data_IF_683169661864
#
_entry.id   IF_683169661864
#
_cell.length_a   1.000
_cell.length_b   1.000
_cell.length_c   1.000
_cell.angle_alpha   90.00
_cell.angle_beta   90.00
_cell.angle_gamma   90.00
#
_symmetry.space_group_name_H-M   'P 1'
#
loop_
_entity.id
_entity.type
_entity.pdbx_description
1 polymer ?
#
# COMPACT_ATOMS: atom_id res chain seq x y z
N UNK A 1 -5.87 2.44 11.68
CA UNK A 1 -6.18 3.03 10.30
C UNK A 1 -5.25 4.02 10.72
N UNK A 2 -4.47 4.73 9.24
CA UNK A 2 -4.00 5.85 8.20
C UNK A 2 -5.35 6.57 8.72
N UNK A 3 -4.77 7.75 9.24
CA UNK A 3 -5.18 9.53 9.03
C UNK A 3 -5.20 9.80 7.91
N UNK A 4 -5.92 10.29 7.02
CA UNK A 4 -6.46 11.55 6.08
C UNK A 4 -5.13 12.14 5.79
N UNK A 5 -4.78 12.81 6.87
CA UNK A 5 -3.58 13.70 7.07
C UNK A 5 -2.66 13.53 6.72
N UNK A 6 -1.93 11.63 7.18
CA UNK A 6 -0.82 10.83 7.31
C UNK A 6 -0.97 10.62 5.90
N UNK A 7 -2.29 10.55 5.12
CA UNK A 7 -2.35 9.65 3.39
C UNK A 7 -1.43 10.38 2.79
N UNK A 8 -1.77 11.72 3.20
CA UNK A 8 -1.62 12.97 1.89
C UNK A 8 0.38 13.14 2.21
N UNK A 9 0.46 13.34 3.42
CA UNK A 9 1.59 13.43 4.19
C UNK A 9 2.90 12.42 3.31
N UNK A 10 2.09 10.81 2.96
CA UNK A 10 2.41 9.33 2.78
C UNK A 10 2.74 9.19 1.35
N UNK A 11 2.75 10.14 0.50
CA UNK A 11 2.79 10.02 -1.16
C UNK A 11 3.44 8.57 -1.33
N UNK A 12 4.92 7.79 -0.59
CA UNK A 12 4.71 6.51 -1.16
C UNK A 12 3.95 5.73 -1.27
N UNK A 13 2.53 5.79 -0.34
CA UNK A 13 1.54 4.73 -0.24
C UNK A 13 1.11 4.87 -1.42
N UNK A 14 1.41 5.56 -2.36
CA UNK A 14 0.78 5.28 -4.12
C UNK A 14 1.86 4.60 -4.87
N UNK A 15 2.99 4.68 -4.59
CA UNK A 15 3.80 3.57 -4.80
C UNK A 15 3.23 2.14 -4.70
N UNK A 16 2.89 1.86 -3.14
CA UNK A 16 2.29 0.35 -2.91
C UNK A 16 0.93 0.16 -3.71
N UNK A 17 0.29 1.16 -3.95
CA UNK A 17 -1.02 0.85 -4.70
C UNK A 17 -0.50 0.71 -6.35
N UNK A 18 0.52 1.43 -6.99
CA UNK A 18 0.94 1.25 -8.14
C UNK A 18 1.41 -0.15 -8.41
N UNK A 19 2.41 -0.57 -7.38
CA UNK A 19 3.11 -1.86 -7.04
C UNK A 19 1.60 -3.19 -7.33
N UNK A 20 0.72 -2.81 -6.76
CA UNK A 20 -0.13 -3.65 -6.20
C UNK A 20 -0.86 -3.90 -7.39
N UNK A 21 -1.33 -2.83 -8.25
CA UNK A 21 -1.88 -2.73 -9.67
C UNK A 21 -1.00 -3.27 -10.74
N UNK A 22 0.06 -3.38 -10.56
CA UNK A 22 0.89 -3.42 -11.67
C UNK A 22 0.74 -5.29 -11.38
N UNK A 23 0.70 -5.50 -10.52
CA UNK A 23 1.04 -7.36 -9.84
C UNK A 23 -0.69 -8.07 -10.57
N UNK A 24 -1.86 -7.46 -10.66
CA UNK A 24 -2.90 -7.73 -11.63
C UNK A 24 -3.27 -7.23 -12.31
N UNK A 25 -2.61 -6.73 -13.00
CA UNK A 25 -3.22 -5.34 -14.08
C UNK A 25 -1.52 -5.05 -15.03
N UNK A 26 -0.97 -6.04 -15.62
CA UNK A 26 0.09 -5.63 -16.39
C UNK A 26 -0.05 -4.19 -17.56
N UNK A 27 -1.13 -3.62 -18.04
CA UNK A 27 -1.52 -2.58 -18.56
C UNK A 27 -2.06 -1.58 -17.44
N UNK A 28 -1.27 -1.22 -16.73
CA UNK A 28 -1.79 -0.36 -14.98
C UNK A 28 -1.78 1.00 -15.42
N UNK A 29 -0.70 1.27 -16.65
CA UNK A 29 -0.77 2.76 -17.11
C UNK A 29 -1.68 3.77 -17.75
N UNK A 30 -2.63 2.58 -17.75
CA UNK A 30 -4.40 3.03 -18.27
C UNK A 30 -5.29 2.89 -17.15
N UNK A 31 -4.76 2.98 -16.16
CA UNK A 31 -5.45 3.02 -14.65
C UNK A 31 -5.37 4.11 -13.81
N UNK A 32 -3.63 4.76 -13.98
CA UNK A 32 -3.43 5.82 -13.32
C UNK A 32 -4.00 7.08 -13.96
N UNK A 33 -3.81 8.21 -12.66
CA UNK A 33 -3.69 8.04 -11.41
C UNK A 33 -4.18 7.07 -10.56
N UNK A 34 -3.84 6.66 -9.76
CA UNK A 34 -4.30 6.46 -8.27
C UNK A 34 -4.57 6.99 -7.27
N UNK A 35 -6.09 6.81 -6.67
CA UNK A 35 -6.58 7.48 -5.44
C UNK A 35 -6.49 6.23 -4.05
N UNK A 36 -5.47 6.51 -3.43
CA UNK A 36 -5.00 6.05 -2.22
C UNK A 36 -6.38 6.03 -1.03
N UNK A 37 -7.99 5.54 -0.95
CA UNK A 37 -8.98 5.97 0.52
C UNK A 37 -8.29 5.33 1.18
N UNK A 38 -8.06 4.44 1.72
CA UNK A 38 -7.99 3.97 3.43
C UNK A 38 -6.61 2.80 3.22
N UNK A 39 -5.28 2.76 4.58
CA UNK A 39 -4.78 2.13 4.55
C UNK A 39 -5.11 1.86 6.31
N UNK A 40 -4.94 0.51 6.08
CA UNK A 40 -4.11 -0.62 7.70
C UNK A 40 -3.28 -0.90 7.66
N UNK A 41 -2.48 -0.47 8.74
CA UNK A 41 -1.29 -0.98 8.85
C UNK A 41 -1.14 -1.80 9.85
N UNK A 42 -0.92 -2.70 9.95
CA UNK A 42 -0.38 -3.89 11.25
C UNK A 42 1.13 -4.64 11.19
N UNK A 43 1.51 -4.77 12.39
CA UNK A 43 2.45 -4.59 12.91
C UNK A 43 2.84 -5.55 13.84
N UNK A 44 4.08 -6.52 14.09
CA UNK A 44 4.24 -7.20 15.00
C UNK A 44 4.37 -6.63 16.27
N UNK A 45 5.21 -5.82 16.55
CA UNK A 45 5.39 -4.93 17.60
C UNK A 45 4.03 -4.21 17.83
N UNK A 46 3.65 -3.41 18.84
CA UNK A 46 2.62 -3.06 19.72
C UNK A 46 3.48 -1.83 19.53
N UNK A 47 2.87 -0.85 18.36
CA UNK A 47 3.86 0.34 18.31
C UNK A 47 2.89 1.32 18.38
N UNK A 48 3.07 2.94 18.43
CA UNK A 48 2.28 3.99 18.68
C UNK A 48 1.43 3.73 16.66
N UNK A 49 0.39 4.58 16.88
CA UNK A 49 -0.53 4.33 15.63
C UNK A 49 0.52 5.32 14.10
N UNK A 50 1.41 6.36 14.42
CA UNK A 50 1.92 7.20 13.87
C UNK A 50 3.72 6.82 13.52
N UNK A 51 3.92 5.36 14.48
CA UNK A 51 4.77 4.92 14.32
C UNK A 51 5.14 3.90 12.87
N UNK A 52 3.46 3.16 12.91
CA UNK A 52 3.16 1.85 12.33
C UNK A 52 3.85 1.90 10.35
N UNK A 53 3.54 3.27 10.13
CA UNK A 53 3.81 3.09 8.76
C UNK A 53 5.36 3.51 8.34
N UNK A 54 6.24 3.49 9.75
CA UNK A 54 7.91 3.60 10.00
C UNK A 54 8.70 2.31 10.33
N UNK A 55 7.80 1.61 10.66
CA UNK A 55 7.91 -0.60 11.08
C UNK A 55 8.67 -0.91 9.81
N UNK A 56 9.84 -1.61 10.19
CA UNK A 56 10.73 -2.30 9.21
C UNK A 56 9.94 -3.48 8.22
N UNK A 57 9.05 -4.38 9.71
CA UNK A 57 7.99 -5.58 8.90
C UNK A 57 6.48 -4.83 9.36
N UNK A 58 5.82 -4.69 8.06
CA UNK A 58 4.20 -4.26 8.29
C UNK A 58 3.19 -5.02 7.21
N UNK A 59 2.37 -5.37 7.59
CA UNK A 59 1.16 -5.37 6.49
C UNK A 59 0.23 -4.24 6.21
N UNK A 60 0.12 -3.81 5.34
CA UNK A 60 -1.09 -3.13 4.50
C UNK A 60 -1.99 -3.35 3.79
N UNK A 61 -2.68 -3.10 4.30
CA UNK A 61 -4.18 -3.41 3.91
C UNK A 61 -4.83 -2.19 3.22
N UNK A 62 -4.54 -2.02 1.91
CA UNK A 62 -4.78 -0.86 1.22
C UNK A 62 -6.21 -0.92 0.66
N UNK A 63 -7.16 0.31 0.79
CA UNK A 63 -8.33 0.29 -1.11
C UNK A 63 -7.68 1.63 -1.64
N UNK A 64 -7.79 1.45 -2.59
CA UNK A 64 -7.60 2.43 -3.75
C UNK A 64 -8.33 2.69 -4.90
N UNK A 65 -8.69 3.70 -5.92
CA UNK A 65 -9.34 3.94 -7.10
C UNK A 65 -8.53 4.08 -7.99
N UNK A 66 -8.51 3.34 -9.07
CA UNK A 66 -8.05 3.95 -10.12
C UNK A 66 -8.94 5.37 -11.13
N UNK A 67 -8.55 6.11 -11.85
CA UNK A 67 -8.98 7.12 -12.67
C UNK A 67 -10.41 6.50 -13.38
N UNK A 68 -10.60 5.61 -13.78
CA UNK A 68 -11.64 4.96 -14.46
C UNK A 68 -12.76 4.56 -13.08
N UNK A 69 -12.51 5.07 -12.32
CA UNK A 69 -13.58 4.73 -10.81
C UNK A 69 -13.88 3.25 -10.52
N UNK A 70 -12.57 2.24 -10.71
CA UNK A 70 -13.01 0.81 -10.22
C UNK A 70 -12.01 1.21 -9.19
N UNK A 71 -12.68 0.48 -7.53
CA UNK A 71 -12.26 0.18 -6.57
C UNK A 71 -11.25 -1.08 -6.23
N UNK A 72 -10.15 -1.16 -5.53
CA UNK A 72 -8.89 -2.00 -6.09
C UNK A 72 -8.58 -2.22 -4.11
N UNK A 73 -8.53 -3.59 -3.82
CA UNK A 73 -8.07 -3.59 -2.46
C UNK A 73 -6.96 -4.87 -2.49
N UNK A 74 -5.72 -4.35 -2.07
CA UNK A 74 -4.24 -4.72 -2.03
C UNK A 74 -4.42 -5.47 -0.45
N UNK A 75 -3.91 -6.49 -0.34
CA UNK A 75 -2.90 -6.18 1.05
C UNK A 75 -1.53 -6.97 0.42
N UNK A 76 -0.19 -5.43 1.32
CA UNK A 76 1.04 -5.58 0.79
C UNK A 76 1.82 -6.36 2.03
N UNK A 77 2.92 -7.14 2.15
CA UNK A 77 3.59 -7.37 3.01
C UNK A 77 4.96 -7.01 2.67
N UNK A 78 5.57 -5.85 3.61
CA UNK A 78 7.00 -5.26 3.59
C UNK A 78 7.35 -6.42 4.61
N UNK A 79 9.28 -6.47 4.20
CA UNK A 79 9.99 -7.28 5.50
C UNK A 79 10.92 -6.56 4.76
N UNK A 80 12.32 -6.16 6.03
CA UNK A 80 13.23 -6.15 5.78
C UNK A 80 14.56 -6.64 6.65
N UNK A 81 15.81 -7.75 5.93
CA UNK A 81 16.07 -8.56 6.67
C UNK A 81 17.33 -7.71 7.60
N UNK A 82 17.46 -6.85 7.50
CA UNK A 82 18.17 -5.69 8.70
C UNK A 82 19.40 -5.03 7.62
N UNK A 83 19.69 -5.88 6.29
CA UNK A 83 20.36 -4.73 5.70
C UNK A 83 20.03 -3.40 5.03
N UNK A 84 20.47 -2.77 4.98
CA UNK A 84 20.21 -0.96 4.41
C UNK A 84 19.87 -1.47 2.97
N UNK A 85 18.59 -0.41 2.50
CA UNK A 85 18.52 -1.16 0.98
C UNK A 85 17.48 -2.35 0.56
N UNK A 86 17.72 -3.46 1.52
CA UNK A 86 17.65 -4.40 0.91
C UNK A 86 15.72 -4.33 2.08
N UNK A 87 14.64 -4.74 0.56
CA UNK A 87 13.06 -4.73 1.51
C UNK A 87 12.19 -5.42 0.32
N UNK A 88 11.57 -6.32 0.53
CA UNK A 88 10.64 -7.50 -0.34
C UNK A 88 9.31 -7.14 0.21
N UNK A 89 8.83 -7.34 -0.71
CA UNK A 89 7.12 -6.81 -0.76
C UNK A 89 6.69 -7.84 -1.44
N UNK A 90 5.51 -8.75 -0.67
CA UNK A 90 4.85 -9.84 -1.23
C UNK A 90 3.64 -8.77 -1.40
N UNK A 91 2.42 -8.94 -2.83
CA UNK A 91 1.75 -8.59 -2.82
C UNK A 91 0.61 -9.54 -3.45
N UNK A 92 -0.60 -9.50 -3.02
CA UNK A 92 -1.81 -9.53 -3.65
C UNK A 92 -3.00 -8.10 -3.86
N UNK A 93 -3.31 -8.00 -5.11
CA UNK A 93 -4.35 -7.27 -5.41
C UNK A 93 -5.78 -7.91 -6.25
N UNK A 94 -6.80 -7.29 -5.46
CA UNK A 94 -8.08 -7.98 -6.02
C UNK A 94 -9.00 -6.48 -6.94
N UNK A 95 -9.36 -6.54 -7.76
CA UNK A 95 -10.05 -5.51 -8.58
C UNK A 95 -11.32 -6.14 -8.12
N UNK A 96 -12.08 -4.58 -7.72
CA UNK A 96 -13.59 -4.71 -7.75
C UNK A 96 -14.10 -4.85 -9.18
N UNK A 97 -15.02 -5.95 -8.90
CA UNK A 97 -16.20 -5.53 -10.44
C UNK A 97 -16.90 -4.64 -10.22
#
# INVERSE_FOLDING_TARGET
EVKDSELQDNEWLNLYAEIALSSERPDMETYLPLEVKKVVVRTKEDVEPSMKLKSSNAIFYTIFKTHRGHECKAIIRQTRDGIQGHMCLEVTCMLGK
#
